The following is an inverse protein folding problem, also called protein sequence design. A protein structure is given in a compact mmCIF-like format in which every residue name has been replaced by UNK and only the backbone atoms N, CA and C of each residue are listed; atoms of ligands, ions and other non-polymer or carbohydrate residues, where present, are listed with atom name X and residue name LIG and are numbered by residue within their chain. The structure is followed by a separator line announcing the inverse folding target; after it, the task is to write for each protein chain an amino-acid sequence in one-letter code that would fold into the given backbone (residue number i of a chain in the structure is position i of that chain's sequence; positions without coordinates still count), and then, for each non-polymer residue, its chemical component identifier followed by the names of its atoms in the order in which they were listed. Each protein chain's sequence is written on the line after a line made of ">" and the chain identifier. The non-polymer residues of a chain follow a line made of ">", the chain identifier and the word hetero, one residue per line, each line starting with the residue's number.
data_IF_978030557185
#
_entry.id   IF_978030557185
#
_cell.length_a   1.000
_cell.length_b   1.000
_cell.length_c   1.000
_cell.angle_alpha   90.00
_cell.angle_beta   90.00
_cell.angle_gamma   90.00
#
_symmetry.space_group_name_H-M   'P 1'
#
loop_
_entity.id
_entity.type
_entity.pdbx_description
1 polymer ?
#
# COMPACT_ATOMS: atom_id res chain seq x y z
N UNK A 1 -15.32 -3.69 -13.15
CA UNK A 1 -15.71 -2.67 -11.76
C UNK A 1 -14.00 -1.25 -12.63
N UNK A 2 -14.66 -0.04 -12.50
CA UNK A 2 -14.00 0.79 -12.87
C UNK A 2 -12.38 1.24 -11.91
N UNK A 3 -12.48 1.06 -10.73
CA UNK A 3 -11.40 0.83 -9.49
C UNK A 3 -10.11 0.48 -9.90
N UNK A 4 -10.89 -1.17 -10.45
CA UNK A 4 -9.74 -2.16 -10.99
C UNK A 4 -9.17 -1.92 -12.12
N UNK A 5 -10.27 -1.09 -13.30
CA UNK A 5 -9.81 -0.96 -14.10
C UNK A 5 -8.94 0.28 -14.31
N UNK A 6 -9.07 0.91 -13.71
CA UNK A 6 -7.86 2.34 -13.62
C UNK A 6 -6.49 1.88 -12.91
N UNK A 7 -6.80 0.88 -11.89
CA UNK A 7 -5.81 0.31 -11.14
C UNK A 7 -5.04 -0.70 -12.15
N UNK A 8 -5.44 -1.80 -13.43
CA UNK A 8 -4.53 -2.19 -14.26
C UNK A 8 -4.33 -1.46 -15.47
N UNK A 9 -4.80 -0.52 -15.71
CA UNK A 9 -4.10 0.93 -16.77
C UNK A 9 -2.95 1.51 -15.79
N UNK A 10 -2.49 1.73 -15.04
CA UNK A 10 -1.59 1.71 -14.61
C UNK A 10 -0.37 0.97 -14.52
N UNK A 11 -0.89 -0.15 -13.91
CA UNK A 11 -0.07 -1.35 -13.94
C UNK A 11 0.68 -1.91 -15.57
N UNK A 12 -0.53 -1.82 -16.41
CA UNK A 12 0.07 -2.22 -17.59
C UNK A 12 1.13 -1.13 -18.26
N UNK A 13 1.02 0.34 -18.30
CA UNK A 13 2.21 1.33 -18.49
C UNK A 13 3.28 0.93 -17.60
N UNK A 14 3.10 0.65 -16.04
CA UNK A 14 4.61 0.51 -15.25
C UNK A 14 5.24 -0.62 -16.32
N UNK A 15 4.43 -1.48 -16.28
CA UNK A 15 5.50 -2.67 -17.03
C UNK A 15 5.34 -2.66 -18.17
N UNK A 16 5.24 -1.38 -19.43
CA UNK A 16 5.27 -1.07 -20.44
C UNK A 16 6.62 -0.68 -20.42
N UNK A 17 7.23 0.03 -19.23
CA UNK A 17 8.32 0.87 -18.90
C UNK A 17 9.63 0.34 -18.95
N UNK A 18 9.77 -0.96 -19.00
CA UNK A 18 10.91 -2.01 -18.74
C UNK A 18 12.28 -1.50 -17.52
N UNK A 19 11.02 -1.50 -16.63
CA UNK A 19 12.18 -0.77 -15.78
C UNK A 19 13.56 -1.86 -15.34
N UNK A 20 14.53 -0.94 -15.04
CA UNK A 20 15.80 -1.63 -14.74
C UNK A 20 16.05 -2.38 -13.22
N UNK A 21 17.21 -3.04 -13.07
CA UNK A 21 17.65 -3.87 -11.79
C UNK A 21 17.67 -2.39 -11.21
N UNK A 22 16.69 -2.27 -10.20
CA UNK A 22 16.68 -1.65 -8.95
C UNK A 22 15.98 -0.27 -9.15
N UNK A 23 15.49 -0.06 -10.06
CA UNK A 23 14.36 0.56 -10.32
C UNK A 23 12.86 1.24 -9.26
N UNK A 24 13.17 2.08 -8.51
CA UNK A 24 12.21 2.22 -7.20
C UNK A 24 10.34 2.60 -7.99
N UNK A 25 9.30 1.60 -8.01
CA UNK A 25 8.59 2.47 -7.69
C UNK A 25 7.72 3.13 -6.78
N UNK A 26 7.55 4.19 -6.38
CA UNK A 26 6.80 4.89 -5.63
C UNK A 26 5.43 5.40 -5.84
N UNK A 27 4.53 4.46 -5.61
CA UNK A 27 2.95 4.38 -5.72
C UNK A 27 2.36 5.55 -4.54
N UNK A 28 1.59 6.48 -5.59
CA UNK A 28 0.75 7.57 -4.45
C UNK A 28 -0.63 7.49 -4.03
N UNK A 29 -1.24 7.88 -3.28
CA UNK A 29 -1.91 8.02 -2.70
C UNK A 29 -3.40 7.24 -2.55
N UNK A 30 -4.71 7.09 -2.32
CA UNK A 30 -5.69 6.55 -2.53
C UNK A 30 -6.78 5.72 -3.92
N UNK A 31 -6.04 6.50 -4.35
CA UNK A 31 -6.80 6.32 -5.78
C UNK A 31 -5.89 4.68 -6.81
N UNK A 32 -4.73 4.57 -6.07
CA UNK A 32 -4.10 3.44 -6.75
C UNK A 32 -3.61 2.20 -5.27
N UNK A 33 -4.81 2.24 -4.90
CA UNK A 33 -4.74 1.17 -3.57
C UNK A 33 -4.12 -0.40 -4.05
N UNK A 34 -4.68 -0.79 -5.42
CA UNK A 34 -4.49 -2.03 -6.01
C UNK A 34 -3.33 -1.92 -6.30
N UNK A 35 -2.29 -1.45 -6.78
CA UNK A 35 -1.53 -0.92 -7.76
C UNK A 35 -0.34 -1.60 -6.96
N UNK A 36 0.15 -1.37 -6.06
CA UNK A 36 1.27 -2.33 -5.32
C UNK A 36 0.97 -3.63 -5.13
N UNK A 37 -0.15 -4.44 -5.27
CA UNK A 37 -0.16 -6.08 -5.74
C UNK A 37 -0.06 -6.39 -7.05
N UNK A 38 -0.43 -5.35 -7.64
CA UNK A 38 -0.93 -6.13 -9.20
C UNK A 38 0.68 -5.61 -9.96
N UNK A 39 1.77 -4.86 -9.59
CA UNK A 39 3.15 -5.02 -9.84
C UNK A 39 4.08 -5.97 -9.49
N UNK A 40 3.77 -6.52 -7.45
CA UNK A 40 4.25 -7.33 -6.99
C UNK A 40 4.14 -8.56 -7.93
N UNK A 41 2.77 -9.02 -8.36
CA UNK A 41 2.40 -10.31 -8.96
C UNK A 41 3.08 -10.35 -10.73
N UNK A 42 3.48 -9.13 -11.34
CA UNK A 42 4.19 -9.26 -12.65
C UNK A 42 5.22 -9.19 -12.13
N UNK A 43 5.97 -8.24 -11.49
CA UNK A 43 7.41 -7.69 -11.23
C UNK A 43 7.90 -8.43 -9.63
N UNK A 44 8.20 -9.40 -9.23
CA UNK A 44 8.30 -9.90 -7.92
C UNK A 44 9.43 -9.26 -7.59
N UNK A 45 10.44 -8.70 -7.81
CA UNK A 45 12.18 -8.06 -7.30
C UNK A 45 12.17 -6.81 -7.52
N UNK A 46 10.51 -6.42 -7.89
CA UNK A 46 10.84 -5.11 -7.78
C UNK A 46 10.81 -3.74 -6.50
N UNK A 47 11.58 -2.90 -6.26
CA UNK A 47 11.05 -2.32 -4.77
C UNK A 47 9.80 -1.46 -5.26
N UNK A 48 9.08 -1.48 -4.04
CA UNK A 48 7.77 -0.85 -4.47
C UNK A 48 6.93 -0.16 -3.02
N UNK A 49 7.16 1.30 -3.13
CA UNK A 49 6.58 1.83 -2.11
C UNK A 49 5.19 2.20 -2.01
N UNK A 50 4.31 2.88 -1.25
CA UNK A 50 2.82 3.16 -1.29
C UNK A 50 2.90 4.41 -0.10
N UNK A 51 2.55 5.72 -0.34
CA UNK A 51 2.20 6.46 0.57
C UNK A 51 0.64 6.80 0.24
N UNK A 52 0.26 7.43 1.59
CA UNK A 52 -0.95 7.67 2.09
C UNK A 52 -0.84 9.20 2.10
N UNK A 53 -1.62 10.40 1.33
CA UNK A 53 -1.81 11.49 1.56
C UNK A 53 -3.26 12.12 2.36
N UNK A 54 -4.09 11.70 2.45
CA UNK A 54 -4.81 11.50 3.25
C UNK A 54 -4.94 10.46 4.66
N UNK A 55 -5.83 11.35 5.52
CA UNK A 55 -5.75 10.85 6.77
C UNK A 55 -6.26 9.24 6.42
N UNK A 56 -5.62 8.18 7.16
CA UNK A 56 -6.39 6.86 6.96
C UNK A 56 -7.76 6.32 8.15
N UNK A 57 -8.62 6.24 7.99
CA UNK A 57 -9.93 5.66 8.55
C UNK A 57 -9.63 5.00 9.84
N UNK A 58 -10.13 5.18 10.80
CA UNK A 58 -9.81 3.90 12.14
C UNK A 58 -10.52 2.81 11.48
N UNK A 59 -10.30 1.63 12.12
CA UNK A 59 -10.09 0.62 11.79
C UNK A 59 -11.55 0.23 11.98
N UNK A 60 -12.57 0.79 12.87
CA UNK A 60 -14.08 0.85 13.14
C UNK A 60 -14.80 1.39 11.66
N UNK A 61 -14.14 2.26 11.27
CA UNK A 61 -14.89 3.11 9.93
C UNK A 61 -14.59 2.56 8.66
N UNK A 62 -13.19 1.65 8.61
CA UNK A 62 -12.44 1.03 7.37
C UNK A 62 -13.37 -0.24 7.37
N UNK A 63 -13.95 -0.96 8.06
CA UNK A 63 -14.95 -1.95 8.36
C UNK A 63 -15.88 -2.25 7.49
N UNK A 64 -16.63 -0.69 7.33
CA UNK A 64 -18.06 -0.67 6.52
C UNK A 64 -17.71 -0.75 5.02
N UNK A 65 -16.16 -0.42 4.79
CA UNK A 65 -15.74 -0.04 3.15
C UNK A 65 -15.97 -1.92 2.45
N UNK A 66 -17.12 -1.76 1.33
CA UNK A 66 -17.02 -2.42 0.21
C UNK A 66 -15.45 -3.24 -0.49
N UNK A 67 -15.33 -4.31 -0.70
CA UNK A 67 -13.79 -4.59 -1.01
C UNK A 67 -12.51 -4.43 -0.07
N UNK A 68 -13.36 -4.00 1.36
CA UNK A 68 -11.82 -4.18 2.77
C UNK A 68 -10.49 -5.00 2.46
N UNK A 69 -11.05 -6.32 1.94
CA UNK A 69 -9.92 -7.10 2.03
C UNK A 69 -9.14 -6.92 0.62
N UNK A 70 -9.51 -6.98 -0.26
CA UNK A 70 -8.78 -6.58 -1.64
C UNK A 70 -8.08 -5.46 -1.66
N UNK A 71 -8.73 -3.96 -1.35
CA UNK A 71 -7.90 -3.05 -0.58
C UNK A 71 -6.55 -2.85 0.14
N UNK A 72 -6.79 -3.67 1.18
CA UNK A 72 -5.89 -3.77 1.91
C UNK A 72 -4.65 -4.95 1.66
N UNK A 73 -5.18 -6.20 0.74
CA UNK A 73 -4.50 -6.64 0.25
C UNK A 73 -3.84 -6.39 -0.99
N UNK A 74 -4.27 -5.22 -1.63
CA UNK A 74 -3.50 -4.30 -2.59
C UNK A 74 -2.24 -3.46 -2.24
N UNK A 75 -2.76 -2.82 -1.04
CA UNK A 75 -1.29 -2.18 -0.73
C UNK A 75 -0.53 -2.50 0.19
N UNK A 76 -0.88 -4.15 0.85
CA UNK A 76 0.50 -4.50 1.54
C UNK A 76 0.85 -5.53 0.12
N UNK A 77 0.96 -5.25 -0.73
CA UNK A 77 2.00 -5.50 -2.23
C UNK A 77 3.05 -5.07 -2.40
N UNK A 78 2.88 -3.77 -1.39
CA UNK A 78 4.43 -2.84 -1.76
C UNK A 78 5.21 -3.57 -0.35
N UNK A 79 6.40 -2.85 -0.14
CA UNK A 79 7.35 -3.46 0.52
C UNK A 79 7.07 -2.40 1.35
N UNK A 80 7.42 -1.05 1.10
CA UNK A 80 7.01 0.42 2.22
C UNK A 80 5.55 0.94 2.17
N UNK A 81 5.05 0.77 3.20
CA UNK A 81 3.65 0.99 3.63
C UNK A 81 4.42 2.70 4.44
N UNK A 82 3.76 3.73 3.62
CA UNK A 82 4.14 5.29 4.52
C UNK A 82 2.81 5.84 4.73
N UNK A 83 2.56 6.85 5.23
CA UNK A 83 1.87 7.77 6.18
C UNK A 83 2.36 9.00 6.53
N UNK A 84 1.23 9.85 6.82
CA UNK A 84 1.74 11.50 7.01
C UNK A 84 2.02 11.40 9.10
N UNK A 85 1.36 10.63 9.82
CA UNK A 85 1.89 10.45 11.35
C UNK A 85 1.24 9.12 11.23
N UNK A 86 2.13 9.08 12.46
CA UNK A 86 1.99 7.35 13.56
C UNK A 86 0.84 6.54 13.90
N UNK A 87 -0.24 7.52 14.10
CA UNK A 87 -1.72 7.35 14.29
C UNK A 87 -1.96 6.58 13.26
N UNK A 88 -2.00 7.23 11.69
CA UNK A 88 -2.66 6.40 10.77
C UNK A 88 -1.88 5.06 10.06
N UNK A 89 -0.69 5.34 10.61
CA UNK A 89 -0.01 3.55 10.66
C UNK A 89 -0.84 2.91 11.32
N UNK A 90 -0.68 2.71 12.77
CA UNK A 90 -1.61 2.37 13.87
C UNK A 90 -2.74 1.59 13.13
N UNK A 91 -3.52 2.77 12.58
CA UNK A 91 -4.81 2.46 11.87
C UNK A 91 -5.48 1.46 10.25
N UNK A 92 -3.93 1.27 9.84
CA UNK A 92 -3.43 1.12 8.86
C UNK A 92 -3.34 -1.09 9.53
N UNK A 93 -2.32 -0.76 10.24
CA UNK A 93 -1.62 -1.97 11.00
C UNK A 93 -3.15 -2.85 11.52
N UNK A 94 -3.88 -1.99 12.58
CA UNK A 94 -5.20 -2.72 13.01
C UNK A 94 -6.04 -3.31 12.19
N UNK A 95 -6.86 -2.33 10.87
CA UNK A 95 -7.38 -2.66 9.80
C UNK A 95 -6.78 -4.37 9.44
N UNK A 96 -5.74 -4.13 8.92
CA UNK A 96 -5.15 -5.26 8.27
C UNK A 96 -4.88 -6.48 9.27
N UNK A 97 -4.89 -6.45 10.81
CA UNK A 97 -4.73 -7.43 11.65
C UNK A 97 -6.33 -7.83 11.76
N UNK A 98 -7.42 -7.04 11.55
CA UNK A 98 -8.74 -7.24 12.14
C UNK A 98 -9.68 -7.58 10.88
N UNK A 99 -9.31 -6.86 9.54
CA UNK A 99 -9.90 -7.49 8.23
C UNK A 99 -9.10 -9.24 7.83
N UNK A 100 -7.89 -9.21 7.69
CA UNK A 100 -7.62 -9.86 6.92
C UNK A 100 -7.02 -11.04 8.00
N UNK A 101 -7.17 -11.65 9.13
CA UNK A 101 -6.26 -11.91 10.11
C UNK A 101 -5.02 -12.66 10.04
N UNK A 102 -4.49 -11.51 9.80
CA UNK A 102 -2.86 -11.82 9.80
C UNK A 102 -2.83 -11.30 11.28
N UNK A 103 -2.22 -12.27 12.53
CA UNK A 103 -1.30 -12.26 13.72
C UNK A 103 -0.77 -11.14 13.40
N UNK A 104 -0.23 -10.22 13.98
CA UNK A 104 0.31 -8.82 13.60
C UNK A 104 1.41 -8.96 12.97
N UNK A 105 1.46 -8.12 11.88
CA UNK A 105 2.79 -7.64 10.84
C UNK A 105 3.97 -7.08 12.61
N UNK A 106 5.04 -7.27 11.87
CA UNK A 106 5.96 -6.85 12.72
C UNK A 106 6.17 -5.67 12.19
N UNK A 107 6.60 -4.55 13.21
CA UNK A 107 6.97 -3.38 12.74
C UNK A 107 6.38 -2.17 12.37
N UNK A 108 5.51 -1.54 13.23
CA UNK A 108 5.46 -0.26 12.64
C UNK A 108 6.52 0.54 13.77
N UNK A 109 7.64 1.19 12.45
CA UNK A 109 8.83 1.97 13.31
C UNK A 109 7.73 3.70 13.08
N UNK A 110 8.04 4.17 14.49
CA UNK A 110 8.86 5.89 13.78
C UNK A 110 9.61 6.34 13.07
N UNK A 111 9.08 7.16 11.94
CA UNK A 111 10.52 7.71 11.08
C UNK A 111 11.48 8.10 11.24
N UNK A 112 10.87 9.08 12.75
CA UNK A 112 11.33 9.77 13.57
C UNK A 112 13.35 9.49 14.09
N UNK A 113 13.26 8.15 13.87
CA UNK A 113 14.71 7.71 14.14
C UNK A 113 15.50 7.51 12.80
N UNK A 114 16.39 8.77 12.22
CA UNK A 114 17.30 8.58 11.35
C UNK A 114 17.63 9.42 10.12
N UNK A 115 16.27 9.98 9.66
CA UNK A 115 16.59 11.33 8.88
C UNK A 115 17.65 12.07 8.53
N UNK A 116 18.03 13.10 10.27
CA UNK A 116 18.91 13.79 9.80
C UNK A 116 19.93 13.37 10.90
N UNK A 117 21.22 12.36 10.66
CA UNK A 117 22.53 12.52 10.74
C UNK A 117 23.32 12.07 9.96
#
# INVERSE_FOLDING_TARGET
>A
NAYQFANQQFADVVHSLQLAENDLVWVQDYHLMLLPRLLRDQSPQTPIGWFLHTPFATSEMYRTLPHREEILRGVLGADLVGFHIYDYARHFHTACSRVLGTGGAEGVTDGNEGIFD
#
